data_IF_644308833349
#
_entry.id   IF_644308833349
#
_cell.length_a   1.000
_cell.length_b   1.000
_cell.length_c   1.000
_cell.angle_alpha   90.00
_cell.angle_beta   90.00
_cell.angle_gamma   90.00
#
_symmetry.space_group_name_H-M   'P 1'
#
loop_
_entity.id
_entity.type
_entity.pdbx_description
1 polymer ?
#
# COMPACT_ATOMS: atom_id res chain seq x y z
N UNK A 1 -6.88 9.64 -8.36
CA UNK A 1 -5.72 8.97 -6.93
C UNK A 1 -4.54 10.15 -6.12
N UNK A 2 -4.96 10.58 -5.11
CA UNK A 2 -3.79 11.48 -4.77
C UNK A 2 -2.77 10.64 -3.77
N UNK A 3 -1.48 11.24 -4.57
CA UNK A 3 -0.56 9.92 -3.86
C UNK A 3 -0.06 10.94 -2.56
N UNK A 4 -0.08 9.98 -1.62
CA UNK A 4 0.58 10.17 -0.52
C UNK A 4 1.75 10.68 -0.81
N UNK A 5 2.45 11.74 -0.12
CA UNK A 5 3.96 12.66 0.12
C UNK A 5 4.31 12.08 1.42
N UNK A 6 5.31 11.43 1.51
CA UNK A 6 6.09 10.73 2.58
C UNK A 6 7.65 11.26 2.27
N UNK A 7 8.54 11.58 3.27
CA UNK A 7 9.56 11.95 4.12
C UNK A 7 10.29 10.85 3.50
N UNK A 8 10.00 9.34 2.96
CA UNK A 8 10.83 8.35 2.82
C UNK A 8 12.23 8.47 3.43
N UNK A 9 12.28 8.56 4.67
CA UNK A 9 13.85 8.31 5.39
C UNK A 9 14.00 7.34 5.95
N UNK A 10 15.25 6.17 5.92
CA UNK A 10 15.48 5.23 6.70
C UNK A 10 15.64 5.36 8.15
N UNK A 11 15.54 4.47 8.50
CA UNK A 11 14.83 4.47 10.19
C UNK A 11 14.47 5.66 10.88
N UNK A 12 13.24 6.31 10.01
CA UNK A 12 12.57 7.17 10.58
C UNK A 12 11.25 6.52 11.40
N UNK A 13 11.82 6.53 12.71
CA UNK A 13 10.72 6.13 13.88
C UNK A 13 9.27 6.98 13.67
N UNK A 14 7.85 6.59 13.75
CA UNK A 14 7.25 7.41 14.20
C UNK A 14 6.70 7.41 15.87
N UNK A 15 5.95 7.96 16.22
CA UNK A 15 5.65 8.14 18.05
C UNK A 15 5.26 6.43 18.43
N UNK A 16 4.63 6.08 17.44
CA UNK A 16 4.33 4.17 17.79
C UNK A 16 5.80 3.15 17.46
N UNK A 17 6.74 3.72 17.99
CA UNK A 17 8.11 3.08 17.67
C UNK A 17 8.53 2.15 16.47
N UNK A 18 7.46 1.98 15.84
CA UNK A 18 7.18 1.50 14.20
C UNK A 18 8.37 2.22 13.63
N UNK A 19 9.22 1.64 12.31
CA UNK A 19 9.76 1.98 11.46
C UNK A 19 8.66 2.65 10.04
N UNK A 20 8.43 3.93 9.58
CA UNK A 20 7.76 4.29 8.42
C UNK A 20 7.75 3.79 7.48
N UNK A 21 6.81 2.97 6.82
CA UNK A 21 7.24 2.55 5.22
C UNK A 21 7.59 4.07 4.61
N UNK A 22 8.42 3.64 3.86
CA UNK A 22 8.96 4.37 2.49
C UNK A 22 7.73 3.68 1.01
N UNK A 23 7.60 5.15 0.54
CA UNK A 23 6.54 5.11 -0.39
C UNK A 23 6.82 5.63 -1.98
N UNK A 24 6.94 4.95 -2.58
CA UNK A 24 6.93 5.47 -4.05
C UNK A 24 6.35 5.28 -4.84
N UNK A 25 5.67 6.07 -5.63
CA UNK A 25 5.05 6.11 -6.89
C UNK A 25 5.53 5.69 -8.10
N UNK A 26 5.42 5.28 -8.55
CA UNK A 26 6.03 4.81 -9.81
C UNK A 26 4.88 4.86 -11.30
N UNK A 27 5.01 5.93 -12.27
CA UNK A 27 4.37 5.74 -13.37
C UNK A 27 4.39 4.65 -14.27
N UNK A 28 3.76 4.38 -14.89
CA UNK A 28 3.95 2.87 -16.18
C UNK A 28 5.18 3.23 -16.96
N UNK A 29 5.98 2.66 -17.10
CA UNK A 29 7.12 2.85 -17.89
C UNK A 29 7.84 1.38 -18.76
N UNK A 30 7.82 1.55 -19.87
CA UNK A 30 7.77 0.22 -21.09
C UNK A 30 6.61 -0.59 -20.56
N UNK A 31 7.04 -2.14 -20.08
CA UNK A 31 6.24 -3.27 -20.30
C UNK A 31 5.76 -3.34 -18.21
N UNK A 32 6.24 -2.10 -17.80
CA UNK A 32 6.16 -2.48 -16.75
C UNK A 32 4.89 -1.60 -16.22
N UNK A 33 3.71 -1.75 -15.35
CA UNK A 33 2.41 -1.22 -14.67
C UNK A 33 2.69 0.09 -14.12
N UNK A 34 2.02 1.19 -13.81
CA UNK A 34 2.02 1.85 -12.77
C UNK A 34 1.61 1.06 -11.83
N UNK A 35 2.55 1.35 -10.16
CA UNK A 35 2.73 0.88 -9.23
C UNK A 35 3.59 1.32 -7.87
N UNK A 36 2.72 1.33 -6.83
CA UNK A 36 3.21 1.14 -5.67
C UNK A 36 5.13 0.87 -5.14
N UNK A 37 6.16 1.15 -4.87
CA UNK A 37 7.14 0.28 -4.22
C UNK A 37 7.20 0.62 -2.70
N UNK A 38 6.81 -0.47 -2.40
CA UNK A 38 7.03 -0.29 -0.88
C UNK A 38 8.38 -0.62 -0.27
N UNK A 39 9.11 0.36 0.58
CA UNK A 39 10.00 0.06 1.24
C UNK A 39 10.16 0.13 2.69
N UNK A 40 10.91 -1.31 3.17
CA UNK A 40 11.30 -1.12 4.64
C UNK A 40 11.40 0.07 5.19
N UNK A 41 11.25 0.76 6.11
CA UNK A 41 11.54 1.73 6.71
C UNK A 41 12.90 1.29 7.37
N UNK A 42 13.35 -0.23 7.86
CA UNK A 42 14.60 -0.36 8.72
C UNK A 42 15.28 -1.54 8.18
N UNK A 43 14.98 -2.13 6.72
CA UNK A 43 15.54 -2.64 5.76
C UNK A 43 15.73 -2.49 4.49
N UNK A 44 16.30 -3.30 3.81
CA UNK A 44 16.33 -3.14 2.02
C UNK A 44 14.95 -3.61 1.38
N UNK A 45 14.32 -4.76 2.15
CA UNK A 45 12.85 -5.40 1.58
C UNK A 45 12.37 -4.42 0.91
N UNK A 46 11.57 -4.83 0.32
CA UNK A 46 10.65 -4.31 -0.56
C UNK A 46 9.17 -5.27 -1.21
N UNK A 47 8.44 -4.63 -1.54
CA UNK A 47 7.05 -4.83 -2.06
C UNK A 47 6.55 -4.09 -3.00
N UNK A 48 6.45 -4.67 -4.27
CA UNK A 48 5.93 -3.87 -5.16
C UNK A 48 3.84 -4.28 -5.32
N UNK A 49 3.42 -2.93 -5.30
CA UNK A 49 1.79 -3.46 -5.81
C UNK A 49 1.63 -2.58 -6.86
N UNK A 50 1.66 -3.56 -7.85
CA UNK A 50 0.73 -3.12 -9.65
C UNK A 50 -0.84 -2.76 -9.50
N UNK A 51 -1.41 -2.13 -10.13
CA UNK A 51 -3.09 -1.97 -10.18
C UNK A 51 -2.99 -1.04 -11.27
N UNK A 52 -4.57 -1.02 -11.56
CA UNK A 52 -5.41 -0.86 -12.79
C UNK A 52 -6.22 0.02 -12.76
N UNK A 53 -7.58 -0.10 -13.30
CA UNK A 53 -8.77 0.32 -13.35
C UNK A 53 -9.90 -1.00 -12.94
N UNK A 54 -9.11 -1.70 -12.86
CA UNK A 54 -10.12 -2.88 -12.37
C UNK A 54 -9.11 -3.84 -10.82
N UNK A 55 -7.96 -4.01 -10.59
CA UNK A 55 -7.59 -4.74 -9.38
C UNK A 55 -6.50 -3.84 -9.08
N UNK A 56 -5.69 -5.08 -8.14
CA UNK A 56 -4.55 -5.00 -7.56
C UNK A 56 -3.83 -5.91 -7.88
N UNK A 57 -2.67 -6.09 -8.27
CA UNK A 57 -2.01 -7.17 -7.67
C UNK A 57 0.00 -6.98 -7.21
N UNK A 58 -0.47 -8.04 -6.00
CA UNK A 58 0.01 -8.25 -4.73
C UNK A 58 1.12 -9.36 -4.47
N UNK A 59 2.77 -8.73 -4.93
CA UNK A 59 3.15 -9.60 -4.62
C UNK A 59 3.00 -11.41 -5.52
N UNK A 60 2.73 -10.44 -6.90
CA UNK A 60 2.19 -12.22 -8.12
C UNK A 60 1.29 -12.53 -7.83
N UNK A 61 -0.08 -12.02 -7.12
CA UNK A 61 -1.12 -12.59 -6.62
C UNK A 61 -1.99 -11.37 -7.33
N UNK A 62 -2.74 -11.59 -8.28
CA UNK A 62 -4.08 -10.66 -9.00
C UNK A 62 -5.49 -10.84 -8.04
N UNK A 63 -6.22 -9.65 -8.11
CA UNK A 63 -7.36 -9.61 -7.62
C UNK A 63 -7.93 -8.42 -7.49
N UNK A 64 -9.38 -8.85 -7.61
CA UNK A 64 -10.18 -7.33 -7.58
C UNK A 64 -10.26 -6.29 -6.06
N UNK A 65 -10.12 -4.81 -6.42
CA UNK A 65 -10.23 -3.89 -5.68
C UNK A 65 -11.14 -4.51 -3.86
N UNK A 66 -12.53 -4.99 -4.77
CA UNK A 66 -13.02 -5.68 -3.65
C UNK A 66 -12.57 -6.72 -2.92
N UNK A 67 -12.24 -7.79 -3.78
CA UNK A 67 -11.29 -8.92 -3.11
C UNK A 67 -9.65 -8.56 -2.31
N UNK A 68 -9.19 -7.30 -2.30
CA UNK A 68 -8.20 -6.88 -1.55
C UNK A 68 -8.79 -6.04 -0.73
N UNK A 69 -9.87 -5.25 -0.42
CA UNK A 69 -10.82 -4.63 0.76
C UNK A 69 -11.30 -6.01 1.49
N UNK A 70 -11.80 -7.02 1.01
CA UNK A 70 -11.99 -7.67 2.00
C UNK A 70 -11.05 -8.53 2.98
N UNK A 71 -9.98 -9.11 2.59
CA UNK A 71 -8.75 -9.45 3.06
C UNK A 71 -8.27 -8.40 3.87
N UNK A 72 -7.82 -6.95 3.92
CA UNK A 72 -7.04 -6.33 3.68
C UNK A 72 -7.52 -5.48 5.20
N UNK A 73 -8.72 -4.83 5.19
CA UNK A 73 -9.47 -3.94 5.89
C UNK A 73 -9.40 -4.82 7.30
N UNK A 74 -10.35 -5.79 7.11
CA UNK A 74 -10.42 -6.62 9.15
C UNK A 74 -8.47 -6.70 9.39
N UNK A 75 -7.56 -6.92 9.03
CA UNK A 75 -5.99 -6.75 8.98
C UNK A 75 -5.76 -5.48 9.75
N UNK A 76 -6.45 -4.44 9.09
CA UNK A 76 -6.05 -3.06 9.43
C UNK A 76 -7.06 -2.73 10.73
N UNK A 77 -8.09 -3.27 11.03
CA UNK A 77 -9.10 -3.29 12.18
C UNK A 77 -10.43 -1.99 11.84
N UNK A 78 -9.93 -1.92 10.39
CA UNK A 78 -10.96 -1.35 9.93
C UNK A 78 -12.11 -1.80 10.00
N UNK A 79 -13.09 -1.29 10.15
CA UNK A 79 -14.67 -1.96 10.01
C UNK A 79 -15.57 -1.55 8.81
N UNK A 80 -15.98 -2.24 8.13
CA UNK A 80 -17.35 -1.46 7.30
C UNK A 80 -18.87 -1.10 8.24
N UNK A 81 -19.19 0.06 8.55
CA UNK A 81 -20.27 0.26 9.12
C UNK A 81 -20.86 0.77 7.99
N UNK A 82 -22.28 0.42 7.79
CA UNK A 82 -23.03 1.54 6.62
C UNK A 82 -22.27 1.77 5.55
N UNK A 83 -21.90 1.34 4.80
CA UNK A 83 -21.20 1.76 3.55
C UNK A 83 -19.97 2.39 4.14
N UNK A 84 -19.89 2.75 5.20
CA UNK A 84 -18.31 4.31 5.65
C UNK A 84 -17.69 2.88 5.91
N UNK A 85 -16.27 3.38 6.01
CA UNK A 85 -15.30 3.13 6.64
C UNK A 85 -14.91 3.77 7.91
N UNK A 86 -14.83 3.14 9.15
CA UNK A 86 -14.78 3.22 10.19
C UNK A 86 -13.03 2.91 11.25
N UNK A 87 -12.16 3.88 11.02
CA UNK A 87 -10.87 3.44 11.90
C UNK A 87 -10.90 3.28 13.31
N UNK A 88 -11.16 2.49 14.24
CA UNK A 88 -11.32 2.53 15.65
C UNK A 88 -10.07 3.53 16.39
#
# INVERSE_FOLDING_TARGET
>A
MSVLKRTNRFYYKRQDSYPQIRVYHKKRAGKKMPRYLLKCGCCDEKLEIYYDSEGLEINGVNGSIEDWCEILLPLLQIKKKNSKFISR
#
